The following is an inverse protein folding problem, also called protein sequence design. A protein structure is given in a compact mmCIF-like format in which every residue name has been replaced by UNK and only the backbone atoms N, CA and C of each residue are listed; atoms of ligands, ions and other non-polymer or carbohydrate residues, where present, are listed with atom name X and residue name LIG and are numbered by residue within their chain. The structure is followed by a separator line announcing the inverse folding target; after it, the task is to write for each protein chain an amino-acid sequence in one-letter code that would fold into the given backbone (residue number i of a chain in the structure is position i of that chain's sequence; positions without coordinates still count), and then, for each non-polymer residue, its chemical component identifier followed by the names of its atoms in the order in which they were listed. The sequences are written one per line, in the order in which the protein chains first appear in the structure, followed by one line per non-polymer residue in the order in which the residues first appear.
data_IF_696002977118
#
_entry.id   IF_696002977118
#
_cell.length_a   1.000
_cell.length_b   1.000
_cell.length_c   1.000
_cell.angle_alpha   90.00
_cell.angle_beta   90.00
_cell.angle_gamma   90.00
#
_symmetry.space_group_name_H-M   'P 1'
#
loop_
_entity.id
_entity.type
_entity.pdbx_description
1 polymer ?
#
# COMPACT_ATOMS: atom_id res chain seq x y z
N UNK A 1 5.19 -12.91 -6.51
CA UNK A 1 3.50 -13.16 -5.54
C UNK A 1 2.21 -12.13 -6.77
N UNK A 2 2.84 -10.96 -7.28
CA UNK A 2 1.46 -10.22 -8.35
C UNK A 2 1.47 -11.08 -9.30
N UNK A 3 2.63 -11.71 -10.14
CA UNK A 3 2.18 -12.00 -11.63
C UNK A 3 0.98 -13.10 -11.19
N UNK A 4 1.93 -14.13 -10.25
CA UNK A 4 0.91 -15.75 -9.92
C UNK A 4 -0.24 -15.35 -8.61
N UNK A 5 -0.45 -13.94 -8.93
CA UNK A 5 -2.08 -13.95 -8.10
C UNK A 5 -2.29 -14.24 -6.35
N UNK A 6 -1.12 -14.40 -5.87
CA UNK A 6 -0.76 -15.00 -4.86
C UNK A 6 -0.85 -13.61 -3.99
N UNK A 7 -1.72 -13.35 -2.96
CA UNK A 7 -2.15 -12.27 -1.96
C UNK A 7 -2.16 -13.06 -0.04
N UNK A 8 -1.92 -14.20 -0.20
CA UNK A 8 -2.02 -14.70 1.01
C UNK A 8 -1.18 -13.73 1.91
N UNK A 9 -1.75 -13.73 3.04
CA UNK A 9 -0.61 -12.62 3.79
C UNK A 9 0.69 -13.04 4.55
N UNK A 10 1.79 -12.74 3.80
CA UNK A 10 2.91 -12.81 4.18
C UNK A 10 3.40 -11.46 5.45
N UNK A 11 2.94 -10.30 4.82
CA UNK A 11 2.64 -9.10 5.73
C UNK A 11 1.32 -8.11 5.49
N UNK A 12 0.64 -7.95 6.16
CA UNK A 12 -0.28 -7.44 5.77
C UNK A 12 -0.85 -5.87 6.00
N UNK A 13 -1.24 -5.66 5.14
CA UNK A 13 -1.64 -4.13 4.44
C UNK A 13 -1.67 -3.43 5.44
N UNK A 14 -2.51 -3.96 6.62
CA UNK A 14 -3.34 -2.41 7.73
C UNK A 14 -1.20 -2.36 8.53
N UNK A 15 -0.22 -3.09 8.54
CA UNK A 15 0.58 -3.47 9.47
C UNK A 15 1.51 -2.21 8.46
N UNK A 16 1.88 -2.60 7.13
CA UNK A 16 2.43 -1.92 6.18
C UNK A 16 2.07 -0.03 6.25
N UNK A 17 0.62 0.07 6.16
CA UNK A 17 -0.08 1.24 6.71
C UNK A 17 -0.17 2.06 7.98
N UNK A 18 0.32 0.78 8.92
CA UNK A 18 0.63 1.80 10.11
C UNK A 18 2.66 1.97 10.27
N UNK A 19 3.05 1.12 9.28
CA UNK A 19 4.39 2.01 9.89
C UNK A 19 4.89 2.81 8.61
N UNK A 20 3.96 3.23 7.40
CA UNK A 20 3.85 4.37 6.79
C UNK A 20 3.61 5.58 7.60
N UNK A 21 2.71 5.20 8.36
CA UNK A 21 1.81 5.85 9.14
C UNK A 21 2.91 6.76 10.10
N UNK A 22 4.15 6.14 10.68
CA UNK A 22 5.27 6.22 11.60
C UNK A 22 5.82 7.04 10.85
N UNK A 23 6.49 6.43 9.30
CA UNK A 23 7.57 6.98 8.55
C UNK A 23 7.36 8.57 7.91
N UNK A 24 5.66 8.79 8.49
CA UNK A 24 5.58 9.83 8.12
C UNK A 24 5.30 10.99 9.04
N UNK A 25 5.10 10.50 10.09
CA UNK A 25 5.34 11.40 11.43
C UNK A 25 6.42 11.93 11.50
N UNK A 26 7.51 11.10 11.64
CA UNK A 26 8.46 11.34 12.14
C UNK A 26 9.41 11.93 10.84
N UNK A 27 9.15 12.47 9.25
CA UNK A 27 9.42 13.00 8.50
C UNK A 27 8.47 14.24 8.92
N UNK A 28 7.81 14.44 9.20
CA UNK A 28 6.86 16.35 9.46
C UNK A 28 7.87 16.68 10.72
N UNK A 29 8.22 15.52 11.63
CA UNK A 29 8.92 16.31 13.23
C UNK A 29 10.29 16.40 13.15
N UNK A 30 11.04 16.05 11.76
CA UNK A 30 12.07 15.90 11.07
C UNK A 30 12.31 17.56 10.09
N UNK A 31 11.40 18.07 9.55
CA UNK A 31 10.91 18.74 8.22
C UNK A 31 11.49 18.17 7.28
N UNK A 32 11.52 16.97 6.88
CA UNK A 32 11.83 16.08 5.89
C UNK A 32 10.40 15.85 4.95
N UNK A 33 10.43 16.27 3.51
CA UNK A 33 9.89 15.42 2.61
C UNK A 33 9.26 13.80 2.16
N UNK A 34 8.53 13.83 2.31
CA UNK A 34 8.68 12.02 1.53
C UNK A 34 7.28 11.80 0.78
N UNK A 35 7.09 12.44 -0.50
CA UNK A 35 6.17 12.42 -1.55
C UNK A 35 5.93 11.40 -1.81
N UNK A 36 6.58 10.43 -2.18
CA UNK A 36 6.31 9.13 -2.80
C UNK A 36 5.84 7.49 -1.11
N UNK A 37 6.43 8.24 -0.31
CA UNK A 37 5.85 7.73 0.73
C UNK A 37 4.15 8.09 1.39
N UNK A 38 3.88 9.11 0.92
CA UNK A 38 2.49 9.89 1.01
C UNK A 38 1.59 9.25 0.11
N UNK A 39 2.35 9.16 -1.14
CA UNK A 39 1.13 8.47 -2.19
C UNK A 39 1.01 7.02 -2.19
N UNK A 40 2.19 6.32 -0.97
CA UNK A 40 2.17 4.88 -1.44
C UNK A 40 1.23 4.84 0.01
N UNK A 41 1.09 5.68 1.25
CA UNK A 41 0.24 5.38 1.96
C UNK A 41 -1.46 5.37 1.44
N UNK A 42 -1.20 6.76 0.71
CA UNK A 42 -2.79 6.49 -0.22
C UNK A 42 -3.53 5.51 -1.21
N UNK A 43 -2.09 4.90 -1.55
CA UNK A 43 -2.17 3.19 -2.33
C UNK A 43 -2.61 2.67 -1.68
N UNK A 44 -2.32 2.26 -0.82
CA UNK A 44 -2.75 1.65 0.73
C UNK A 44 -4.26 1.67 1.37
N UNK A 45 -4.64 2.99 1.56
CA UNK A 45 -5.62 3.73 1.76
C UNK A 45 -7.05 2.99 0.78
N UNK A 46 -6.49 3.14 -0.74
CA UNK A 46 -7.22 2.63 -1.93
C UNK A 46 -7.33 0.98 -1.68
N UNK A 47 -6.75 0.16 -1.63
CA UNK A 47 -6.90 -1.44 -1.21
C UNK A 47 -7.27 -1.65 0.24
N UNK A 48 -7.18 -1.01 1.32
CA UNK A 48 -8.10 -0.95 1.95
C UNK A 48 -9.81 -0.58 1.99
N UNK A 49 -9.65 0.44 1.38
CA UNK A 49 -11.30 0.46 0.88
C UNK A 49 -12.05 -0.42 0.42
N UNK A 50 -11.09 -1.30 -0.44
CA UNK A 50 -11.66 -2.54 -1.23
C UNK A 50 -12.02 -3.92 -0.54
N UNK A 51 -11.53 -3.88 1.09
CA UNK A 51 -11.85 -5.05 1.73
C UNK A 51 -10.47 -5.64 2.20
N UNK A 52 -9.21 -4.84 1.57
CA UNK A 52 -7.63 -5.47 1.19
C UNK A 52 -6.43 -5.59 2.35
N UNK A 53 -7.83 -5.09 3.71
CA UNK A 53 -6.63 -4.94 5.07
C UNK A 53 -5.97 -6.25 5.10
N UNK A 54 -6.50 -7.00 5.18
CA UNK A 54 -5.51 -8.34 5.45
C UNK A 54 -4.96 -8.75 4.09
N UNK A 55 -4.63 -8.20 3.39
CA UNK A 55 -3.96 -8.79 1.96
C UNK A 55 -2.44 -8.85 2.35
N UNK A 56 -1.43 -9.59 1.89
CA UNK A 56 -0.15 -9.13 1.55
C UNK A 56 -0.20 -7.88 0.50
N UNK A 57 1.05 -6.89 1.30
CA UNK A 57 1.67 -5.84 1.36
C UNK A 57 1.45 -5.69 -0.58
N UNK A 58 2.17 -6.78 -1.07
CA UNK A 58 2.41 -6.96 -2.54
C UNK A 58 0.86 -6.55 -3.38
N UNK A 59 -0.55 -6.68 -2.78
CA UNK A 59 -1.50 -6.37 -2.94
C UNK A 59 -1.79 -5.42 -3.38
N UNK A 60 -0.85 -4.24 -3.32
CA UNK A 60 -1.14 -3.16 -3.11
C UNK A 60 -1.50 -2.78 -5.17
N UNK A 61 -0.69 -3.85 -5.92
CA UNK A 61 -0.40 -4.03 -7.29
C UNK A 61 -2.37 -3.65 -7.72
N UNK A 62 -3.13 -4.13 -7.08
CA UNK A 62 -4.31 -4.25 -7.30
C UNK A 62 -5.19 -2.12 -7.25
N UNK A 63 -4.13 -1.39 -6.35
CA UNK A 63 -4.94 -0.23 -6.48
C UNK A 63 -4.01 0.30 -8.16
N UNK A 64 -3.19 -0.27 -8.22
CA UNK A 64 -2.48 0.48 -9.48
C UNK A 64 -3.48 -0.16 -10.95
N UNK A 65 -4.16 -1.63 -10.51
CA UNK A 65 -4.88 -2.50 -11.71
C UNK A 65 -6.21 -1.31 -11.94
N UNK A 66 -6.53 -1.04 -10.74
CA UNK A 66 -8.41 -0.10 -11.04
C UNK A 66 -7.88 0.83 -11.26
N UNK A 67 -6.98 1.57 -10.55
CA UNK A 67 -6.47 3.48 -11.55
C UNK A 67 -5.81 3.10 -13.41
N UNK A 68 -5.56 1.88 -13.64
CA UNK A 68 -5.17 1.50 -15.45
C UNK A 68 -6.19 1.01 -15.88
N UNK A 69 -7.61 0.76 -15.15
CA UNK A 69 -8.44 -0.25 -15.42
C UNK A 69 -8.15 -1.57 -16.01
N UNK A 70 -6.51 -2.08 -15.77
CA UNK A 70 -5.49 -3.30 -16.19
C UNK A 70 -4.90 -4.04 -15.21
N UNK A 71 -5.24 -5.48 -15.56
CA UNK A 71 -4.81 -6.39 -14.24
C UNK A 71 -2.91 -6.72 -15.08
N UNK A 72 -2.31 -6.96 -14.59
CA UNK A 72 -1.05 -7.51 -14.80
C UNK A 72 -0.98 -8.73 -15.10
N UNK A 73 -1.06 -9.26 -16.06
CA UNK A 73 -0.57 -10.28 -16.78
C UNK A 73 0.33 -11.46 -15.85
#
# INVERSE_FOLDING_TARGET
RMIKRTFDPGFRIELHQKDLNLALSSARELGVALPNTATAQELFNACRAQGGAEWDHSAMVRALENLANCKIA
#
